data_IF_025821113281
#
_entry.id   IF_025821113281
#
_cell.length_a   1.000
_cell.length_b   1.000
_cell.length_c   1.000
_cell.angle_alpha   90.00
_cell.angle_beta   90.00
_cell.angle_gamma   90.00
#
_symmetry.space_group_name_H-M   'P 1'
#
loop_
_entity.id
_entity.type
_entity.pdbx_description
1 polymer ?
#
# COMPACT_ATOMS: atom_id res chain seq x y z
N UNK A 1 -67.45 -14.12 -46.77
CA UNK A 1 -68.35 -13.14 -45.82
C UNK A 1 -67.17 -13.40 -44.40
N UNK A 2 -67.31 -12.23 -43.91
CA UNK A 2 -66.51 -12.19 -42.75
C UNK A 2 -66.23 -13.40 -41.52
N UNK A 3 -65.68 -13.56 -40.76
CA UNK A 3 -65.17 -13.48 -39.30
C UNK A 3 -64.22 -13.66 -39.21
N UNK A 4 -63.21 -12.84 -38.39
CA UNK A 4 -61.75 -12.23 -38.15
C UNK A 4 -61.81 -12.66 -36.48
N UNK A 5 -61.28 -13.63 -36.28
CA UNK A 5 -61.35 -14.19 -34.76
C UNK A 5 -59.56 -13.52 -34.37
N UNK A 6 -59.18 -12.72 -33.52
CA UNK A 6 -58.34 -12.50 -33.23
C UNK A 6 -57.81 -13.38 -32.33
N UNK A 7 -56.67 -13.96 -32.24
CA UNK A 7 -56.27 -15.00 -31.27
C UNK A 7 -55.05 -13.55 -30.14
N UNK A 8 -55.16 -13.46 -29.20
CA UNK A 8 -54.16 -12.38 -28.40
C UNK A 8 -53.81 -13.52 -27.77
N UNK A 9 -52.73 -14.18 -27.72
CA UNK A 9 -51.90 -14.36 -26.44
C UNK A 9 -51.37 -13.60 -25.38
N UNK A 10 -52.21 -13.23 -24.33
CA UNK A 10 -51.48 -12.69 -23.64
C UNK A 10 -50.41 -13.55 -22.87
N UNK A 11 -49.50 -13.47 -22.73
CA UNK A 11 -48.34 -13.40 -21.75
C UNK A 11 -48.68 -13.03 -20.26
N UNK A 12 -49.26 -13.92 -19.21
CA UNK A 12 -49.00 -13.39 -17.70
C UNK A 12 -47.80 -13.30 -17.48
N UNK A 13 -46.52 -11.93 -17.89
CA UNK A 13 -45.72 -11.74 -17.56
C UNK A 13 -45.53 -11.81 -15.65
N UNK A 14 -45.84 -12.99 -15.19
CA UNK A 14 -45.65 -13.16 -13.62
C UNK A 14 -44.16 -12.22 -12.85
N UNK A 15 -44.74 -10.86 -13.00
CA UNK A 15 -43.37 -10.15 -12.20
C UNK A 15 -43.06 -11.19 -10.95
N UNK A 16 -42.14 -12.01 -10.75
CA UNK A 16 -41.19 -12.27 -9.88
C UNK A 16 -40.51 -10.86 -9.37
N UNK A 17 -41.42 -10.51 -8.29
CA UNK A 17 -40.86 -9.19 -7.36
C UNK A 17 -39.85 -10.01 -7.48
N UNK A 18 -38.82 -9.60 -7.81
CA UNK A 18 -37.13 -9.50 -7.45
C UNK A 18 -37.56 -8.78 -6.22
N UNK A 19 -37.30 -9.00 -4.89
CA UNK A 19 -36.68 -8.42 -3.59
C UNK A 19 -35.30 -8.20 -4.13
N UNK A 20 -35.13 -6.59 -3.82
CA UNK A 20 -33.61 -5.96 -3.98
C UNK A 20 -33.16 -6.10 -2.74
N UNK A 21 -32.26 -7.26 -2.76
CA UNK A 21 -31.72 -7.70 -1.52
C UNK A 21 -30.31 -6.42 -1.59
N UNK A 22 -30.35 -5.54 -0.81
CA UNK A 22 -29.16 -4.97 -0.72
C UNK A 22 -28.39 -5.87 0.27
N UNK A 23 -27.35 -6.52 0.38
CA UNK A 23 -26.74 -7.25 0.94
C UNK A 23 -27.42 -8.84 1.21
N UNK A 24 -28.63 -9.14 1.34
CA UNK A 24 -29.12 -10.10 1.79
C UNK A 24 -29.68 -9.83 2.71
N UNK A 25 -29.44 -8.96 4.08
CA UNK A 25 -29.89 -8.30 5.24
C UNK A 25 -31.29 -7.31 4.41
N UNK A 26 -32.39 -7.88 5.39
CA UNK A 26 -33.54 -7.13 5.51
C UNK A 26 -33.53 -5.90 6.61
N UNK A 27 -33.67 -4.78 6.20
CA UNK A 27 -33.62 -3.44 6.99
C UNK A 27 -34.86 -4.02 8.08
N UNK A 28 -34.92 -4.06 9.10
CA UNK A 28 -36.01 -4.04 10.34
C UNK A 28 -36.84 -3.23 10.44
N UNK A 29 -38.33 -2.77 9.90
CA UNK A 29 -39.41 -1.85 10.42
C UNK A 29 -39.12 -0.76 9.10
N UNK A 30 -38.52 -1.64 7.81
CA UNK A 30 -38.90 -0.70 6.22
C UNK A 30 -39.52 -1.83 5.89
N UNK A 31 -41.07 -1.92 5.50
CA UNK A 31 -41.97 -2.61 5.16
C UNK A 31 -42.23 -2.41 3.49
N UNK A 32 -41.49 -1.07 3.12
CA UNK A 32 -41.59 -0.92 1.62
C UNK A 32 -40.53 -0.99 0.77
N UNK A 33 -39.30 -1.77 1.49
CA UNK A 33 -37.80 -1.78 1.20
C UNK A 33 -37.92 -0.71 0.05
N UNK A 34 -37.56 0.74 0.95
CA UNK A 34 -37.31 2.18 0.20
C UNK A 34 -35.97 2.05 0.23
N UNK A 35 -35.54 1.38 1.19
CA UNK A 35 -34.38 1.53 2.48
C UNK A 35 -34.21 2.73 3.66
N UNK A 36 -35.46 3.14 3.99
CA UNK A 36 -35.82 4.39 5.04
C UNK A 36 -36.98 3.90 5.94
N UNK A 37 -37.00 4.02 7.16
CA UNK A 37 -37.97 3.40 8.07
C UNK A 37 -38.52 4.91 8.36
N UNK A 38 -39.85 5.09 7.81
CA UNK A 38 -40.53 6.61 7.63
C UNK A 38 -42.14 6.40 7.89
N UNK A 39 -42.71 7.15 7.59
CA UNK A 39 -44.07 7.26 7.89
C UNK A 39 -44.98 5.81 7.00
N UNK A 40 -44.20 5.88 5.93
CA UNK A 40 -44.92 5.16 5.17
C UNK A 40 -44.88 3.85 5.70
N UNK A 41 -43.78 3.02 6.06
CA UNK A 41 -43.66 1.87 6.64
C UNK A 41 -44.34 1.56 7.83
N UNK A 42 -44.40 2.70 9.13
CA UNK A 42 -45.62 3.06 10.03
C UNK A 42 -46.86 2.75 9.50
N UNK A 43 -47.45 3.31 8.47
CA UNK A 43 -48.83 3.25 7.69
C UNK A 43 -48.84 1.56 7.22
N UNK A 44 -47.73 0.96 7.19
CA UNK A 44 -47.97 -0.40 6.62
C UNK A 44 -48.46 -1.51 7.58
N UNK A 45 -47.64 -1.16 8.70
CA UNK A 45 -47.90 -2.03 10.02
C UNK A 45 -48.99 -1.42 10.61
N UNK A 46 -49.52 -0.28 10.52
CA UNK A 46 -51.07 0.19 10.98
C UNK A 46 -51.85 -0.47 10.09
N UNK A 47 -52.01 -0.49 8.60
CA UNK A 47 -52.89 -1.46 8.15
C UNK A 47 -52.41 -2.90 8.76
N UNK A 48 -52.00 -3.66 8.70
CA UNK A 48 -51.88 -5.37 9.16
C UNK A 48 -52.09 -5.40 10.66
N UNK A 49 -52.55 -4.06 11.66
CA UNK A 49 -52.95 -4.61 13.23
C UNK A 49 -53.50 -5.42 12.88
N UNK A 50 -53.69 -6.60 14.32
CA UNK A 50 -54.39 -7.86 14.59
C UNK A 50 -54.31 -9.02 13.36
N UNK A 51 -53.77 -8.50 12.54
CA UNK A 51 -53.15 -9.92 11.36
C UNK A 51 -51.91 -11.34 12.07
N UNK A 52 -51.56 -11.65 11.67
CA UNK A 52 -50.61 -12.80 11.83
C UNK A 52 -49.92 -13.14 11.09
N UNK A 53 -49.04 -11.93 10.19
CA UNK A 53 -48.22 -11.82 9.19
C UNK A 53 -46.43 -11.73 10.03
N UNK A 54 -45.64 -12.83 10.25
CA UNK A 54 -44.86 -12.74 11.12
C UNK A 54 -43.71 -11.54 10.92
N UNK A 55 -43.61 -10.85 9.47
CA UNK A 55 -43.15 -9.95 9.22
C UNK A 55 -43.34 -8.77 9.81
N UNK A 56 -44.53 -8.38 10.70
CA UNK A 56 -44.56 -7.30 10.95
C UNK A 56 -44.45 -7.61 12.53
N UNK A 57 -44.28 -8.53 13.07
CA UNK A 57 -44.44 -8.89 14.50
C UNK A 57 -42.81 -7.96 15.09
N UNK A 58 -42.93 -7.48 15.43
CA UNK A 58 -41.53 -6.36 15.25
C UNK A 58 -41.06 -7.21 16.89
N UNK A 59 -41.87 -7.02 18.13
CA UNK A 59 -41.34 -7.97 19.25
C UNK A 59 -41.45 -9.82 19.09
N UNK A 60 -41.62 -10.21 18.71
CA UNK A 60 -42.23 -11.81 18.25
C UNK A 60 -43.16 -12.10 19.22
N UNK A 61 -44.12 -11.32 19.56
CA UNK A 61 -44.91 -12.15 20.89
C UNK A 61 -46.50 -12.78 20.11
N UNK A 62 -45.93 -12.67 18.52
CA UNK A 62 -46.99 -13.79 17.86
C UNK A 62 -48.36 -12.97 17.63
N UNK A 63 -48.58 -11.43 18.07
CA UNK A 63 -49.34 -10.36 17.32
C UNK A 63 -48.77 -9.54 16.75
N UNK A 64 -49.69 -8.45 16.49
CA UNK A 64 -49.11 -7.48 15.97
C UNK A 64 -50.18 -6.52 15.76
N UNK A 65 -49.67 -5.87 16.98
CA UNK A 65 -49.97 -4.53 17.90
C UNK A 65 -49.83 -3.29 18.00
N UNK A 66 -49.98 -2.41 18.95
CA UNK A 66 -49.43 -0.82 19.64
C UNK A 66 -48.19 -1.21 19.57
N UNK A 67 -47.42 -2.16 19.87
CA UNK A 67 -46.33 -2.23 20.57
C UNK A 67 -45.26 -2.80 19.53
N UNK A 68 -45.38 -3.26 18.41
CA UNK A 68 -44.71 -3.21 17.39
C UNK A 68 -44.33 -2.04 16.12
N UNK A 69 -45.78 -1.50 16.08
CA UNK A 69 -45.77 -0.35 15.79
C UNK A 69 -44.96 0.91 16.85
N UNK A 70 -45.18 1.11 17.92
CA UNK A 70 -43.90 1.35 18.83
C UNK A 70 -43.19 1.29 18.84
N UNK A 71 -42.10 0.37 18.16
CA UNK A 71 -40.92 -0.22 18.01
C UNK A 71 -40.46 0.43 16.40
N UNK A 72 -41.43 0.50 15.78
CA UNK A 72 -41.03 1.19 14.20
C UNK A 72 -41.27 2.29 13.91
N UNK A 73 -42.09 3.06 15.39
CA UNK A 73 -41.80 4.89 15.14
C UNK A 73 -40.55 5.12 15.89
N UNK A 74 -40.39 4.31 16.42
CA UNK A 74 -38.72 5.13 17.13
C UNK A 74 -37.54 4.76 16.31
N UNK A 75 -37.85 4.03 15.22
CA UNK A 75 -36.83 3.57 14.18
C UNK A 75 -36.80 4.23 12.91
N UNK A 76 -37.73 5.47 13.10
CA UNK A 76 -37.96 6.58 12.21
C UNK A 76 -37.37 7.75 12.26
N UNK A 77 -36.22 8.15 10.97
CA UNK A 77 -35.35 8.51 11.29
C UNK A 77 -34.66 9.63 9.40
N UNK A 78 -34.67 10.74 10.28
CA UNK A 78 -34.40 11.56 8.32
C UNK A 78 -32.95 11.82 8.48
N UNK A 79 -32.36 11.24 9.31
CA UNK A 79 -30.11 11.27 8.83
C UNK A 79 -30.61 11.10 7.76
N UNK A 80 -29.15 11.56 7.51
CA UNK A 80 -28.61 11.28 6.11
C UNK A 80 -27.63 9.79 5.87
N UNK A 81 -26.71 9.81 6.51
CA UNK A 81 -26.18 8.73 6.92
C UNK A 81 -26.89 7.59 7.95
N UNK A 82 -26.84 6.63 7.92
CA UNK A 82 -27.99 5.44 8.95
C UNK A 82 -27.14 4.60 8.83
N UNK A 83 -26.99 4.10 10.38
CA UNK A 83 -25.91 2.93 10.89
C UNK A 83 -27.00 1.78 11.14
N UNK A 84 -26.42 0.91 10.90
CA UNK A 84 -27.31 -0.90 10.75
C UNK A 84 -26.03 -1.40 11.79
N UNK A 85 -26.69 -2.29 12.57
CA UNK A 85 -25.79 -3.92 12.94
C UNK A 85 -26.42 -4.48 11.77
N UNK A 86 -24.98 -5.75 11.70
CA UNK A 86 -25.09 -7.07 10.65
C UNK A 86 -26.77 -8.09 10.92
N UNK A 87 -27.49 -7.35 11.31
CA UNK A 87 -28.96 -7.88 11.75
C UNK A 87 -29.84 -6.81 11.43
N UNK A 88 -29.65 -6.01 10.68
CA UNK A 88 -30.21 -4.63 10.13
C UNK A 88 -31.12 -3.90 11.14
N UNK A 89 -30.75 -4.08 12.58
CA UNK A 89 -31.43 -3.34 13.24
C UNK A 89 -30.84 -1.66 12.90
N UNK A 90 -31.66 -0.56 13.32
CA UNK A 90 -30.92 0.64 13.02
C UNK A 90 -30.32 0.77 14.30
N UNK A 91 -29.43 1.45 14.07
CA UNK A 91 -28.52 1.63 15.75
C UNK A 91 -28.49 3.36 15.67
N UNK A 92 -28.22 4.40 14.83
CA UNK A 92 -27.69 5.73 14.88
C UNK A 92 -28.00 6.23 13.59
N UNK A 93 -28.45 7.47 13.57
CA UNK A 93 -28.03 8.20 12.31
C UNK A 93 -27.30 9.99 12.10
N UNK A 94 -26.84 10.12 10.92
CA UNK A 94 -25.77 11.33 11.19
C UNK A 94 -26.11 12.19 10.00
N UNK A 95 -26.00 13.55 10.55
CA UNK A 95 -25.85 14.40 9.37
C UNK A 95 -24.75 14.27 8.57
N UNK A 96 -25.23 14.93 7.21
CA UNK A 96 -24.13 14.93 5.90
C UNK A 96 -23.04 15.51 6.61
N UNK A 97 -22.70 16.12 7.27
CA UNK A 97 -21.55 16.95 7.62
C UNK A 97 -20.45 16.02 8.54
N UNK A 98 -21.19 14.85 9.09
CA UNK A 98 -20.69 14.23 10.28
C UNK A 98 -20.07 12.50 9.72
N UNK A 99 -19.30 12.70 8.51
CA UNK A 99 -19.09 11.05 7.76
C UNK A 99 -18.24 10.87 8.68
N UNK A 100 -17.27 11.45 9.14
CA UNK A 100 -15.86 10.70 10.07
C UNK A 100 -16.68 10.07 11.31
N UNK A 101 -17.35 11.13 11.84
CA UNK A 101 -18.35 10.25 12.88
C UNK A 101 -19.06 8.74 13.04
N UNK A 102 -19.78 8.80 11.59
CA UNK A 102 -20.60 7.73 11.29
C UNK A 102 -19.36 6.61 10.60
N UNK A 103 -18.11 6.41 9.91
CA UNK A 103 -17.20 5.65 9.77
C UNK A 103 -17.00 5.32 11.18
N UNK A 104 -16.52 5.85 11.63
CA UNK A 104 -16.00 6.09 13.21
C UNK A 104 -16.50 4.95 14.14
N UNK A 105 -18.17 5.49 14.53
CA UNK A 105 -19.06 4.25 14.99
C UNK A 105 -19.33 2.53 14.09
N UNK A 106 -19.32 3.05 12.62
CA UNK A 106 -19.43 1.80 12.47
C UNK A 106 -18.26 0.59 12.25
N UNK A 107 -17.29 0.87 12.38
CA UNK A 107 -15.76 0.47 11.98
C UNK A 107 -15.98 -0.37 13.29
N UNK A 108 -15.83 0.42 14.67
CA UNK A 108 -15.66 0.53 15.77
C UNK A 108 -16.59 -1.05 15.95
N UNK A 109 -17.85 -1.30 15.31
CA UNK A 109 -18.94 -2.04 16.01
C UNK A 109 -19.16 -2.23 15.17
N UNK A 110 -18.25 -3.09 14.02
CA UNK A 110 -18.85 -3.82 12.96
C UNK A 110 -19.91 -4.27 12.06
N UNK A 111 -20.46 -2.61 11.55
CA UNK A 111 -21.86 -2.04 11.53
C UNK A 111 -21.79 -1.63 10.19
N UNK A 112 -22.79 -1.45 9.55
CA UNK A 112 -22.66 -1.22 8.31
C UNK A 112 -23.30 0.31 7.90
N UNK A 113 -23.14 1.58 6.86
CA UNK A 113 -23.92 2.58 6.78
C UNK A 113 -24.80 2.24 5.66
N UNK A 114 -25.50 3.19 5.42
CA UNK A 114 -27.17 3.01 4.17
C UNK A 114 -26.98 4.59 4.30
N UNK A 115 -26.55 4.93 2.65
CA UNK A 115 -28.11 5.86 2.28
C UNK A 115 -29.06 5.75 1.01
N UNK A 116 -29.56 6.34 1.16
CA UNK A 116 -30.90 6.12 0.14
C UNK A 116 -31.38 4.59 -0.53
N UNK A 117 -31.07 4.07 0.29
CA UNK A 117 -31.36 2.20 0.30
C UNK A 117 -29.96 1.70 -0.40
N UNK A 118 -28.57 2.08 -0.24
CA UNK A 118 -27.56 2.02 -0.79
C UNK A 118 -26.26 2.12 0.28
N UNK A 119 -25.79 0.42 0.16
CA UNK A 119 -24.70 0.59 1.11
C UNK A 119 -23.28 1.84 0.76
N UNK A 120 -23.42 2.90 2.15
CA UNK A 120 -22.34 3.62 1.58
C UNK A 120 -20.70 3.15 2.27
N UNK A 121 -20.62 2.16 3.35
CA UNK A 121 -19.67 1.84 4.42
C UNK A 121 -20.22 0.19 4.59
N UNK A 122 -19.49 -0.63 4.50
CA UNK A 122 -19.01 -1.90 5.25
C UNK A 122 -17.75 -2.43 5.20
N UNK A 123 -17.49 -3.34 5.83
CA UNK A 123 -16.36 -4.09 6.45
C UNK A 123 -15.54 -4.81 5.29
N UNK A 124 -16.23 -5.29 4.57
CA UNK A 124 -16.04 -6.00 3.00
C UNK A 124 -14.92 -5.66 1.91
N UNK A 125 -15.42 -4.24 1.81
CA UNK A 125 -14.50 -3.55 0.71
C UNK A 125 -13.69 -2.65 0.98
N UNK A 126 -12.88 -2.20 -0.11
CA UNK A 126 -12.50 -0.95 -0.32
C UNK A 126 -13.23 0.35 -0.68
N UNK A 127 -13.50 1.56 -0.08
CA UNK A 127 -14.65 2.50 -0.77
C UNK A 127 -13.86 3.62 -1.50
N UNK A 128 -13.84 3.74 -2.32
CA UNK A 128 -14.33 5.65 -3.46
C UNK A 128 -15.22 6.18 -2.59
N UNK A 129 -14.17 7.30 -2.41
CA UNK A 129 -15.17 8.89 -2.27
C UNK A 129 -14.69 10.09 -3.19
N UNK A 130 -15.38 10.91 -3.35
CA UNK A 130 -15.14 12.50 -3.88
C UNK A 130 -15.82 13.09 -2.93
N UNK A 131 -14.72 13.31 -1.87
CA UNK A 131 -14.75 13.89 -0.72
C UNK A 131 -16.00 13.69 0.01
N UNK A 132 -17.27 13.19 0.62
CA UNK A 132 -18.17 12.53 0.95
C UNK A 132 -19.15 11.64 0.41
N UNK A 133 -18.73 12.04 -1.15
CA UNK A 133 -19.81 11.07 -1.84
C UNK A 133 -19.35 10.03 -2.39
N UNK A 134 -19.99 9.41 -2.09
CA UNK A 134 -19.78 7.63 -2.70
C UNK A 134 -19.63 7.64 -4.54
N UNK A 135 -18.34 7.06 -4.94
CA UNK A 135 -18.03 6.70 -6.23
C UNK A 135 -17.98 5.58 -6.58
N UNK A 136 -17.59 4.56 -5.78
CA UNK A 136 -18.11 3.22 -5.95
C UNK A 136 -16.84 2.28 -4.11
N UNK A 137 -16.90 1.08 -4.96
CA UNK A 137 -16.41 -0.13 -4.04
C UNK A 137 -15.55 -1.03 -4.69
N UNK A 138 -14.89 -1.83 -4.00
CA UNK A 138 -13.70 -2.56 -4.81
C UNK A 138 -12.62 -3.65 -4.07
N UNK A 139 -12.91 -4.52 -4.57
CA UNK A 139 -12.07 -5.70 -3.89
C UNK A 139 -10.74 -5.46 -2.98
N UNK A 140 -9.76 -4.85 -4.33
CA UNK A 140 -8.68 -4.64 -4.25
C UNK A 140 -8.37 -3.01 -3.74
N UNK A 141 -7.51 -2.78 -3.19
CA UNK A 141 -7.07 -1.54 -2.69
C UNK A 141 -6.00 -1.06 -3.94
N UNK A 142 -5.72 -1.38 -4.59
CA UNK A 142 -5.40 -1.06 -5.81
C UNK A 142 -5.90 -0.29 -6.55
N UNK A 143 -6.94 -1.19 -7.43
CA UNK A 143 -8.45 -0.67 -7.94
C UNK A 143 -8.96 1.17 -7.25
N UNK A 144 -9.07 0.28 -5.93
CA UNK A 144 -9.89 1.54 -5.18
C UNK A 144 -8.69 2.96 -5.59
N UNK A 145 -7.40 2.80 -5.22
CA UNK A 145 -6.87 4.13 -5.12
C UNK A 145 -6.81 4.15 -6.63
N UNK A 146 -6.28 3.67 -7.77
CA UNK A 146 -6.37 3.51 -9.01
C UNK A 146 -7.82 4.74 -9.65
N UNK A 147 -8.68 3.81 -9.26
CA UNK A 147 -9.97 4.99 -9.22
C UNK A 147 -9.59 6.28 -8.68
N UNK A 148 -9.37 6.38 -7.45
CA UNK A 148 -9.88 7.55 -6.83
C UNK A 148 -8.82 8.69 -7.33
N UNK A 149 -7.60 8.21 -7.89
CA UNK A 149 -6.79 9.47 -8.21
C UNK A 149 -7.15 10.10 -9.69
N UNK A 150 -8.15 9.76 -9.60
CA UNK A 150 -8.94 10.69 -11.06
C UNK A 150 -9.64 11.67 -10.20
N UNK A 151 -10.13 11.51 -8.86
CA UNK A 151 -11.19 12.76 -8.55
C UNK A 151 -10.39 13.88 -7.41
N UNK A 152 -10.12 15.06 -7.74
CA UNK A 152 -9.50 16.05 -6.45
C UNK A 152 -9.60 15.86 -5.48
N UNK A 153 -10.76 15.35 -5.04
CA UNK A 153 -10.92 14.64 -3.30
C UNK A 153 -11.10 13.54 -3.19
N UNK A 154 -10.16 12.58 -4.02
CA UNK A 154 -10.50 11.09 -4.07
C UNK A 154 -10.07 10.52 -2.73
N UNK A 155 -10.70 10.06 -1.89
CA UNK A 155 -10.82 9.45 -0.70
C UNK A 155 -10.90 8.13 -0.98
N UNK A 156 -9.97 7.11 -0.29
CA UNK A 156 -9.97 5.74 -0.17
C UNK A 156 -10.25 5.18 1.26
N UNK A 157 -10.66 4.83 1.66
CA UNK A 157 -11.42 4.05 2.87
C UNK A 157 -10.93 2.10 3.21
N UNK A 158 -10.25 1.94 3.68
CA UNK A 158 -9.88 0.17 3.51
C UNK A 158 -11.34 -0.52 4.57
N UNK A 159 -11.38 -1.71 4.25
CA UNK A 159 -11.83 -2.91 5.24
C UNK A 159 -11.76 -2.42 6.71
N UNK A 160 -11.29 -1.55 7.42
CA UNK A 160 -11.46 -1.25 8.59
C UNK A 160 -11.67 0.23 9.04
N UNK A 161 -12.46 0.73 7.51
CA UNK A 161 -12.86 2.16 7.83
C UNK A 161 -11.72 3.22 8.42
N UNK A 162 -10.32 2.98 7.79
CA UNK A 162 -9.45 3.97 7.34
C UNK A 162 -8.94 4.01 6.23
N UNK A 163 -8.31 5.77 6.62
CA UNK A 163 -8.64 6.30 4.92
C UNK A 163 -6.52 5.66 4.45
N UNK A 164 -6.49 5.49 3.65
CA UNK A 164 -5.51 4.58 2.71
C UNK A 164 -4.71 5.87 1.83
N UNK A 165 -6.06 6.77 1.43
CA UNK A 165 -5.63 7.94 -0.04
C UNK A 165 -6.78 8.77 0.63
N UNK A 166 -6.21 10.19 0.34
CA UNK A 166 -7.03 11.43 0.95
C UNK A 166 -6.34 12.23 0.31
N UNK A 167 -6.73 12.97 -0.97
CA UNK A 167 -5.72 13.62 -2.10
C UNK A 167 -5.78 15.42 -1.88
N UNK A 168 -7.65 15.53 -1.05
CA UNK A 168 -7.43 16.73 -0.66
C UNK A 168 -6.48 16.94 0.42
N UNK A 169 -5.87 15.68 0.89
CA UNK A 169 -4.72 16.34 1.82
C UNK A 169 -3.43 15.78 1.60
N UNK A 170 -2.97 15.51 0.70
CA UNK A 170 -2.03 14.91 -0.28
C UNK A 170 -1.48 13.49 0.99
N UNK A 171 -2.38 13.27 1.12
CA UNK A 171 -2.42 12.13 1.92
C UNK A 171 -2.06 10.77 0.87
N UNK A 172 -1.26 9.49 1.12
CA UNK A 172 -1.45 7.86 0.92
C UNK A 172 -0.79 7.33 1.88
N UNK A 173 -1.31 6.31 2.49
CA UNK A 173 -0.50 5.08 3.23
C UNK A 173 0.01 4.58 2.70
N UNK A 174 1.77 4.78 3.33
CA UNK A 174 2.42 3.38 3.11
C UNK A 174 2.41 2.17 4.01
N UNK A 175 1.41 1.03 2.93
CA UNK A 175 1.25 0.30 2.87
C UNK A 175 1.65 -1.34 2.38
N UNK A 176 2.34 -2.35 3.43
CA UNK A 176 2.98 -3.37 3.21
C UNK A 176 2.10 -4.42 3.17
N UNK A 177 2.23 -5.83 3.07
CA UNK A 177 2.15 -7.42 3.76
C UNK A 177 3.31 -8.00 4.05
N UNK A 178 2.75 -8.45 5.16
CA UNK A 178 3.95 -9.45 5.65
C UNK A 178 4.05 -10.54 4.84
N UNK A 179 5.22 -11.19 4.48
CA UNK A 179 6.35 -12.12 4.31
C UNK A 179 5.97 -13.59 4.64
N UNK A 180 6.13 -13.29 6.14
CA UNK A 180 6.02 -14.30 7.35
C UNK A 180 5.33 -14.26 8.37
N UNK A 181 5.18 -15.08 9.47
CA UNK A 181 4.88 -14.79 10.67
C UNK A 181 5.96 -13.77 11.15
N UNK A 182 5.50 -12.38 11.85
CA UNK A 182 6.70 -11.47 12.53
C UNK A 182 6.50 -11.00 13.76
N UNK A 183 7.01 -10.93 14.75
CA UNK A 183 7.21 -10.76 15.69
C UNK A 183 7.38 -8.86 16.11
N UNK A 184 5.92 -8.44 16.64
CA UNK A 184 6.30 -7.05 17.19
C UNK A 184 7.26 -6.56 18.17
N UNK A 185 7.91 -5.86 17.94
CA UNK A 185 8.85 -4.85 18.62
C UNK A 185 8.86 -3.72 19.17
N UNK A 186 9.39 -3.94 20.40
CA UNK A 186 9.21 -2.44 21.14
C UNK A 186 9.98 -1.26 20.36
N UNK A 187 11.70 -1.65 20.07
CA UNK A 187 12.18 -1.43 19.37
C UNK A 187 13.02 -1.82 18.35
N UNK A 188 13.24 -1.39 17.45
CA UNK A 188 14.09 -1.32 16.25
C UNK A 188 15.46 -2.24 16.43
N UNK A 189 15.62 -3.31 16.89
CA UNK A 189 16.49 -4.57 17.33
C UNK A 189 16.12 -5.87 17.60
N UNK A 190 16.71 -7.29 17.24
CA UNK A 190 16.47 -8.39 17.09
C UNK A 190 16.47 -9.10 18.66
N UNK A 191 16.64 -7.79 19.57
CA UNK A 191 16.37 -7.97 20.82
C UNK A 191 15.49 -7.36 21.45
N UNK A 192 14.44 -6.38 22.41
CA UNK A 192 14.20 -7.49 22.93
C UNK A 192 12.73 -8.20 21.91
N UNK A 193 12.25 -9.10 21.98
CA UNK A 193 10.86 -9.49 21.42
C UNK A 193 10.07 -9.33 22.52
N UNK A 194 8.60 -9.07 22.13
CA UNK A 194 7.48 -9.06 22.71
C UNK A 194 6.56 -10.63 22.13
N UNK A 195 5.13 -11.32 23.09
CA UNK A 195 4.97 -12.06 22.77
C UNK A 195 3.58 -11.84 21.81
N UNK A 196 3.76 -10.74 20.85
CA UNK A 196 2.49 -10.78 19.86
C UNK A 196 3.65 -10.64 18.83
N UNK A 197 2.86 -11.53 17.51
CA UNK A 197 3.11 -12.24 16.36
C UNK A 197 1.98 -11.55 15.62
N UNK A 198 2.27 -10.70 14.29
CA UNK A 198 2.06 -10.71 13.12
C UNK A 198 1.74 -11.35 11.90
N UNK A 199 0.42 -12.54 11.91
CA UNK A 199 0.40 -13.39 10.93
C UNK A 199 1.23 -13.04 9.54
N UNK A 200 1.50 -14.10 9.02
CA UNK A 200 1.70 -14.04 7.72
C UNK A 200 0.48 -13.38 6.45
N UNK A 201 0.73 -12.65 5.15
CA UNK A 201 -0.23 -12.16 4.76
C UNK A 201 -0.95 -10.96 5.00
N UNK A 202 -0.54 -10.45 6.03
CA UNK A 202 -1.67 -9.33 7.27
C UNK A 202 -1.31 -8.16 6.39
N UNK A 203 -1.79 -6.96 6.51
CA UNK A 203 -1.49 -5.55 5.91
C UNK A 203 -1.05 -4.83 7.26
N UNK A 204 -0.42 -3.94 6.91
CA UNK A 204 0.68 -3.26 8.18
C UNK A 204 0.58 -1.96 7.49
N UNK A 205 0.52 -0.83 8.32
CA UNK A 205 0.92 0.57 7.60
C UNK A 205 2.30 0.71 8.47
N UNK A 206 3.23 1.38 7.13
CA UNK A 206 4.26 1.71 7.44
C UNK A 206 4.83 3.13 8.11
N UNK A 207 5.18 3.36 8.70
CA UNK A 207 5.44 4.98 9.34
C UNK A 207 6.97 5.42 9.22
N UNK A 208 8.04 4.24 9.36
CA UNK A 208 9.10 4.98 9.38
C UNK A 208 10.44 3.23 9.30
N UNK A 209 11.72 3.81 8.69
CA UNK A 209 13.06 3.07 8.49
C UNK A 209 13.49 3.47 9.23
N UNK A 210 13.79 2.65 10.71
CA UNK A 210 14.71 3.25 11.50
C UNK A 210 15.90 1.67 11.92
N UNK A 211 17.09 1.71 12.03
CA UNK A 211 17.79 1.00 12.09
C UNK A 211 17.75 -0.57 11.46
N UNK A 212 17.76 -0.50 10.13
CA UNK A 212 17.44 -1.35 8.90
C UNK A 212 15.53 -2.18 9.58
N UNK A 213 15.05 -1.54 10.59
CA UNK A 213 13.64 -2.26 10.85
C UNK A 213 12.63 -1.07 10.04
N UNK A 214 11.25 -1.76 10.24
CA UNK A 214 10.09 -1.03 10.01
C UNK A 214 9.47 -0.76 10.87
N UNK A 215 8.88 0.51 11.41
CA UNK A 215 8.03 0.91 11.92
C UNK A 215 6.71 0.89 11.14
N UNK A 216 6.09 0.27 12.30
CA UNK A 216 4.42 -0.14 11.63
C UNK A 216 3.60 0.09 12.91
N UNK A 217 2.02 0.52 11.78
CA UNK A 217 0.94 -0.30 12.86
C UNK A 217 0.10 -1.09 12.09
N UNK A 218 0.18 -1.98 13.37
CA UNK A 218 -1.06 -3.00 12.37
C UNK A 218 -2.43 -2.78 13.30
N UNK A 219 -3.49 -3.21 12.95
CA UNK A 219 -4.84 -3.18 13.02
C UNK A 219 -5.04 -4.35 13.28
N UNK A 220 -4.75 -4.95 14.52
CA UNK A 220 -5.21 -6.50 14.39
C UNK A 220 -6.79 -6.63 14.65
N UNK A 221 -7.80 -5.88 14.80
CA UNK A 221 -9.03 -5.41 14.17
C UNK A 221 -9.72 -3.92 14.22
N UNK A 222 -10.85 -3.97 14.06
CA UNK A 222 -11.37 -2.60 13.64
C UNK A 222 -11.13 -2.15 14.67
N UNK A 223 -10.39 -2.54 16.31
CA UNK A 223 -10.62 -1.52 17.71
C UNK A 223 -8.73 -1.54 17.93
N UNK A 224 -8.30 -2.51 17.74
CA UNK A 224 -6.89 -2.74 17.85
C UNK A 224 -5.91 -2.50 17.14
N UNK A 225 -5.58 -0.91 17.21
CA UNK A 225 -4.10 -0.75 16.65
C UNK A 225 -3.03 -1.00 17.56
N UNK A 226 -2.03 -1.85 17.01
CA UNK A 226 -0.72 -2.14 17.58
C UNK A 226 0.11 -1.22 16.82
N UNK A 227 0.79 -0.48 17.67
CA UNK A 227 2.38 -0.25 17.62
C UNK A 227 3.55 -0.73 17.51
N UNK A 228 4.58 -0.57 16.31
CA UNK A 228 5.53 -1.28 17.25
C UNK A 228 6.76 -1.51 15.59
N UNK A 229 7.90 -2.37 15.78
CA UNK A 229 8.57 -2.52 14.65
C UNK A 229 8.69 -3.86 14.45
N UNK A 230 9.48 -4.22 13.11
CA UNK A 230 9.37 -5.62 12.31
C UNK A 230 10.40 -5.87 11.59
N UNK A 231 11.07 -6.90 11.21
CA UNK A 231 12.02 -6.92 10.73
C UNK A 231 11.76 -6.66 9.28
N UNK A 232 12.61 -6.58 8.02
CA UNK A 232 12.24 -6.09 7.01
C UNK A 232 11.73 -7.13 5.69
N UNK A 233 11.00 -8.33 6.13
CA UNK A 233 10.34 -8.90 5.83
C UNK A 233 9.01 -8.97 5.22
N UNK A 234 8.79 -7.43 4.60
CA UNK A 234 7.60 -6.79 4.39
C UNK A 234 7.59 -6.84 2.52
N UNK A 235 6.71 -6.85 2.23
CA UNK A 235 5.86 -6.32 0.83
C UNK A 235 5.31 -5.22 0.54
N UNK A 236 5.88 -4.19 -0.45
CA UNK A 236 5.25 -2.67 -0.14
C UNK A 236 4.86 -2.64 -1.40
N UNK A 237 3.05 -2.75 -1.01
CA UNK A 237 2.22 -2.36 -2.08
C UNK A 237 1.71 -1.28 -2.50
N UNK A 238 1.63 0.10 -1.75
CA UNK A 238 1.69 1.17 -1.60
C UNK A 238 2.79 1.77 -0.60
N UNK A 239 3.02 2.99 -1.56
CA UNK A 239 3.92 3.77 -1.17
C UNK A 239 3.42 5.10 -1.06
N UNK A 240 3.73 6.51 -0.36
CA UNK A 240 3.31 7.60 -0.57
C UNK A 240 3.82 8.43 -1.46
N UNK A 241 3.20 9.77 -1.75
CA UNK A 241 3.44 10.37 -2.51
C UNK A 241 5.21 10.96 -2.65
N UNK A 242 5.51 10.68 -1.33
CA UNK A 242 7.13 11.13 -1.45
C UNK A 242 7.78 10.02 -1.77
N UNK A 243 7.35 8.86 -2.04
CA UNK A 243 8.15 7.60 -2.71
C UNK A 243 9.06 7.40 -1.47
N UNK A 244 8.79 7.58 0.12
CA UNK A 244 9.41 7.48 1.05
C UNK A 244 9.93 5.89 1.14
N UNK A 245 9.60 5.02 0.53
CA UNK A 245 10.06 3.13 0.30
C UNK A 245 10.66 3.33 -0.35
N UNK A 246 10.62 3.83 -1.48
CA UNK A 246 11.70 3.53 -2.84
C UNK A 246 13.05 3.48 -2.09
N UNK A 247 13.72 2.15 -3.26
CA UNK A 247 14.57 1.59 -2.97
C UNK A 247 15.14 0.32 -1.66
N UNK A 248 14.05 0.26 -1.44
CA UNK A 248 14.09 -0.52 -0.34
C UNK A 248 14.39 -2.30 -0.11
N UNK A 249 13.87 -2.76 -1.46
CA UNK A 249 14.11 -4.31 -2.11
C UNK A 249 15.75 -4.28 -2.05
N UNK A 250 16.14 -3.13 -2.81
CA UNK A 250 17.83 -3.20 -2.93
C UNK A 250 18.70 -2.90 -1.88
N UNK A 251 17.87 -2.12 -1.21
CA UNK A 251 18.72 -1.66 0.08
C UNK A 251 18.77 -3.03 1.31
N UNK A 252 17.90 -3.83 0.93
CA UNK A 252 17.96 -4.50 1.87
C UNK A 252 18.66 -5.92 1.36
N UNK A 253 18.85 -5.53 -0.19
CA UNK A 253 19.85 -7.26 -0.38
C UNK A 253 20.79 -6.64 -0.44
N UNK A 254 21.39 -5.25 -0.44
CA UNK A 254 22.70 -4.81 -0.09
C UNK A 254 23.19 -4.83 0.87
N UNK A 255 22.89 -4.41 1.84
CA UNK A 255 23.03 -3.81 3.18
C UNK A 255 22.06 -4.67 4.32
N UNK A 256 21.19 -5.66 4.03
CA UNK A 256 20.25 -5.61 4.92
C UNK A 256 19.53 -4.01 5.84
N UNK A 257 19.30 -3.03 4.88
CA UNK A 257 18.94 -1.36 5.22
C UNK A 257 19.82 -1.21 6.38
N UNK A 258 21.01 -1.42 6.52
CA UNK A 258 22.11 -1.10 7.51
C UNK A 258 22.73 0.45 6.79
N UNK A 259 22.03 1.28 7.91
CA UNK A 259 22.52 2.64 7.50
C UNK A 259 24.03 3.19 7.22
N UNK A 260 24.52 2.12 8.16
CA UNK A 260 26.51 1.89 8.58
C UNK A 260 27.08 1.13 7.59
N UNK A 261 26.86 0.30 6.74
CA UNK A 261 27.45 -0.79 6.44
C UNK A 261 28.28 -0.52 5.28
N UNK A 262 29.81 -1.15 5.70
CA UNK A 262 30.77 -0.91 5.22
C UNK A 262 31.24 -2.01 4.64
N UNK A 263 31.54 -1.96 3.08
CA UNK A 263 32.60 -3.29 2.43
C UNK A 263 33.95 -2.37 1.57
N UNK A 264 34.66 -3.40 1.71
CA UNK A 264 35.93 -3.32 1.26
C UNK A 264 36.70 -4.26 0.75
N UNK A 265 36.31 -4.85 0.08
CA UNK A 265 36.92 -6.26 -0.76
C UNK A 265 38.07 -5.84 -1.92
N UNK A 266 38.62 -6.17 -1.85
CA UNK A 266 39.87 -6.06 -2.74
C UNK A 266 39.93 -6.29 -3.95
N UNK A 267 39.24 -7.17 -4.25
CA UNK A 267 38.87 -7.72 -5.14
C UNK A 267 37.44 -7.14 -6.16
N UNK A 268 36.92 -6.59 -5.52
CA UNK A 268 35.97 -5.52 -5.89
C UNK A 268 36.10 -4.57 -6.45
N UNK A 269 35.91 -4.12 -7.80
CA UNK A 269 36.23 -2.70 -8.46
C UNK A 269 35.89 -1.88 -8.13
N UNK A 270 35.20 -1.52 -7.31
CA UNK A 270 34.19 -0.62 -6.37
C UNK A 270 35.21 -0.04 -5.09
N UNK A 271 35.89 -0.63 -4.68
CA UNK A 271 36.61 -0.68 -3.28
C UNK A 271 36.29 -0.33 -2.45
N UNK A 272 36.22 0.61 -1.36
CA UNK A 272 35.51 1.04 -0.39
C UNK A 272 33.96 1.47 -0.85
N UNK A 273 33.04 0.88 -0.44
CA UNK A 273 31.76 0.82 -0.62
C UNK A 273 30.83 1.20 0.91
N UNK A 274 29.79 1.89 1.06
CA UNK A 274 29.41 2.60 2.57
C UNK A 274 27.61 2.81 1.65
N UNK A 275 27.38 2.56 3.03
CA UNK A 275 25.60 3.11 3.30
C UNK A 275 24.76 2.09 2.69
N UNK A 276 23.38 2.51 2.95
CA UNK A 276 22.28 1.20 2.33
C UNK A 276 22.20 0.74 0.75
N UNK A 277 22.83 1.71 -0.27
CA UNK A 277 23.15 1.22 -1.68
C UNK A 277 24.71 1.27 -2.02
N UNK A 278 25.29 0.95 -1.11
CA UNK A 278 26.65 0.81 -1.36
C UNK A 278 27.63 1.61 -2.04
N UNK A 279 27.47 3.22 -1.77
CA UNK A 279 27.99 4.25 -3.02
C UNK A 279 29.66 3.87 -2.57
N UNK A 280 30.35 3.94 -3.53
CA UNK A 280 31.82 3.54 -4.01
C UNK A 280 32.76 4.56 -4.27
N UNK A 281 33.78 4.30 -3.53
CA UNK A 281 34.69 5.25 -3.34
C UNK A 281 35.33 5.05 -4.01
N UNK A 282 35.56 4.05 -5.33
CA UNK A 282 36.25 4.09 -6.82
C UNK A 282 35.19 4.70 -7.85
N UNK A 283 34.13 4.60 -7.78
CA UNK A 283 33.37 5.04 -9.17
C UNK A 283 33.14 6.57 -8.76
N UNK A 284 33.34 7.11 -7.81
CA UNK A 284 33.19 8.46 -7.33
C UNK A 284 32.19 8.66 -6.38
N UNK A 285 30.80 8.14 -6.95
CA UNK A 285 29.44 7.87 -5.91
C UNK A 285 29.66 8.36 -4.24
N UNK A 286 30.69 7.50 -3.29
CA UNK A 286 30.84 8.23 -2.06
C UNK A 286 31.33 9.60 -2.15
N UNK A 287 32.00 9.46 -2.70
CA UNK A 287 32.70 11.22 -2.59
C UNK A 287 31.83 12.12 -2.95
N UNK A 288 30.92 12.11 -4.45
CA UNK A 288 29.32 12.95 -4.64
C UNK A 288 28.30 12.96 -3.29
N UNK A 289 28.11 11.91 -2.77
CA UNK A 289 27.02 11.42 -1.38
C UNK A 289 27.68 12.84 -0.64
N UNK A 290 28.78 12.48 -0.15
CA UNK A 290 29.28 13.68 1.07
C UNK A 290 29.49 15.00 0.60
N UNK A 291 29.71 15.47 -0.58
CA UNK A 291 29.67 16.74 -1.38
C UNK A 291 28.00 17.17 -0.99
N UNK A 292 27.50 16.31 -2.03
CA UNK A 292 26.03 16.52 -1.58
C UNK A 292 25.25 17.02 -0.34
N UNK A 293 26.01 15.88 1.31
CA UNK A 293 25.83 16.42 2.13
C UNK A 293 25.96 17.72 2.46
N UNK A 294 26.97 18.58 1.47
CA UNK A 294 27.60 20.05 2.18
C UNK A 294 26.36 21.14 2.61
N UNK A 295 25.06 21.02 1.60
CA UNK A 295 24.15 21.88 1.39
C UNK A 295 23.20 21.26 2.18
N UNK A 296 23.10 19.69 2.46
CA UNK A 296 21.45 18.90 3.18
C UNK A 296 22.01 19.02 4.74
N UNK A 297 23.08 19.09 5.12
CA UNK A 297 23.46 18.76 6.44
C UNK A 297 25.33 18.29 6.63
N UNK A 298 25.56 19.93 6.90
CA UNK A 298 27.22 20.99 7.07
C UNK A 298 27.53 19.77 7.86
N UNK A 299 26.77 19.51 8.99
CA UNK A 299 27.48 19.07 10.33
C UNK A 299 28.17 17.59 9.54
N UNK A 300 27.52 16.36 9.10
CA UNK A 300 27.60 15.25 8.70
C UNK A 300 29.02 15.37 7.55
N UNK A 301 28.40 16.48 6.23
CA UNK A 301 29.81 16.83 6.02
C UNK A 301 30.96 16.94 6.29
N UNK A 302 30.88 17.96 7.40
CA UNK A 302 32.35 18.03 8.03
C UNK A 302 32.95 17.20 8.87
N UNK A 303 32.28 16.09 9.49
CA UNK A 303 32.58 15.02 9.91
C UNK A 303 33.27 14.19 9.24
N UNK A 304 32.75 13.55 7.80
CA UNK A 304 32.86 12.75 7.26
C UNK A 304 34.66 13.31 6.31
N UNK A 305 34.39 14.84 5.93
CA UNK A 305 35.60 15.37 5.54
C UNK A 305 36.61 15.24 6.11
N UNK A 306 36.46 15.40 7.22
CA UNK A 306 37.72 16.05 8.31
C UNK A 306 38.36 14.15 8.84
N UNK A 307 37.67 13.46 8.67
CA UNK A 307 37.27 11.85 8.87
C UNK A 307 38.47 11.43 7.24
N UNK A 308 37.91 11.73 6.63
CA UNK A 308 38.96 11.61 4.90
C UNK A 308 39.97 12.42 5.58
N UNK A 309 40.22 13.25 5.58
CA UNK A 309 41.39 14.22 5.75
C UNK A 309 42.37 13.15 6.32
N UNK A 310 41.71 13.24 7.72
CA UNK A 310 42.94 12.19 8.74
C UNK A 310 43.20 11.12 8.33
N UNK A 311 42.95 10.19 6.87
CA UNK A 311 43.03 9.00 6.52
C UNK A 311 43.97 9.63 5.24
N UNK A 312 44.24 10.87 5.03
CA UNK A 312 45.05 11.55 3.59
C UNK A 312 44.43 11.45 2.77
N UNK A 313 43.04 12.03 2.60
CA UNK A 313 42.37 11.71 1.62
C UNK A 313 41.71 10.23 1.24
N UNK A 314 41.63 9.63 2.45
CA UNK A 314 41.15 8.35 1.72
C UNK A 314 40.42 7.51 2.41
N UNK A 315 39.38 6.49 2.33
CA UNK A 315 38.36 6.07 3.02
C UNK A 315 38.92 5.12 3.96
N UNK A 316 39.82 5.25 5.19
CA UNK A 316 40.08 4.21 5.94
C UNK A 316 39.59 4.25 7.16
N UNK A 317 40.34 3.78 8.34
CA UNK A 317 39.82 3.70 9.78
C UNK A 317 38.76 4.85 10.32
N UNK A 318 39.48 6.21 10.39
CA UNK A 318 39.07 7.22 10.84
C UNK A 318 37.53 7.63 10.32
N UNK A 319 37.53 7.86 8.93
CA UNK A 319 36.70 7.63 7.75
C UNK A 319 35.34 6.43 8.06
N UNK A 320 36.04 5.39 8.28
CA UNK A 320 35.00 4.15 8.29
C UNK A 320 33.87 4.67 9.50
N UNK A 321 34.94 4.68 10.73
CA UNK A 321 34.58 4.98 12.01
C UNK A 321 33.58 5.98 12.38
N UNK A 322 33.99 7.35 11.73
CA UNK A 322 32.83 8.63 11.35
C UNK A 322 32.00 7.59 11.21
N UNK A 323 31.47 7.58 9.74
CA UNK A 323 30.71 6.93 8.82
C UNK A 323 29.39 5.88 9.81
N UNK A 324 30.35 5.23 10.38
CA UNK A 324 29.53 3.99 11.53
C UNK A 324 28.56 5.21 12.45
N UNK A 325 29.41 6.19 13.08
CA UNK A 325 28.80 6.97 14.70
C UNK A 325 27.75 7.56 13.76
N UNK A 326 27.60 8.25 12.66
CA UNK A 326 26.87 9.16 12.38
C UNK A 326 25.75 7.68 12.19
N UNK A 327 25.46 6.58 11.69
CA UNK A 327 24.83 5.60 11.17
C UNK A 327 24.23 5.47 12.61
N UNK A 328 25.01 5.03 13.50
CA UNK A 328 24.16 4.54 14.95
C UNK A 328 23.34 6.07 15.26
N UNK A 329 23.90 6.62 15.64
CA UNK A 329 23.38 8.08 16.26
C UNK A 329 22.40 9.01 15.65
N UNK A 330 22.34 8.74 14.46
CA UNK A 330 21.64 9.76 13.80
C UNK A 330 21.06 8.38 12.17
N UNK A 331 20.62 7.24 12.77
CA UNK A 331 20.30 6.66 11.78
C UNK A 331 18.80 6.51 10.27
N UNK A 332 17.89 7.18 11.13
CA UNK A 332 17.06 7.82 10.72
C UNK A 332 17.13 8.84 9.08
N UNK A 333 17.74 9.63 10.11
CA UNK A 333 18.31 10.97 9.22
C UNK A 333 19.33 10.51 8.12
N UNK A 334 20.19 9.97 8.44
CA UNK A 334 21.37 9.94 7.66
C UNK A 334 21.09 8.43 6.67
N UNK A 335 19.88 7.46 6.65
CA UNK A 335 18.41 6.94 5.79
C UNK A 335 17.85 7.88 4.87
N UNK A 336 17.68 8.80 5.34
CA UNK A 336 16.74 9.22 4.40
C UNK A 336 17.86 10.45 3.24
N UNK A 337 18.96 11.24 3.65
CA UNK A 337 19.88 11.83 2.95
C UNK A 337 20.56 10.88 2.30
N UNK A 338 20.43 10.05 2.31
CA UNK A 338 21.31 8.71 1.79
C UNK A 338 20.30 8.06 0.43
N UNK A 339 19.15 8.14 1.01
CA UNK A 339 17.51 8.00 -0.43
C UNK A 339 17.17 8.86 -1.05
N UNK A 340 17.29 10.27 -0.39
CA UNK A 340 17.08 11.76 -1.27
C UNK A 340 18.48 11.63 -2.31
N UNK A 341 19.92 11.47 -1.58
CA UNK A 341 20.79 11.70 -3.09
C UNK A 341 20.96 10.41 -4.03
N UNK A 342 20.26 9.38 -3.53
CA UNK A 342 19.96 8.53 -4.23
C UNK A 342 18.61 8.50 -5.42
N UNK A 343 18.15 8.87 -4.65
CA UNK A 343 16.39 9.30 -6.29
C UNK A 343 16.98 10.11 -6.75
N UNK A 344 17.30 11.46 -6.16
CA UNK A 344 17.77 12.56 -7.37
C UNK A 344 18.88 12.31 -8.39
N UNK A 345 20.40 11.70 -7.87
CA UNK A 345 21.08 11.70 -8.63
C UNK A 345 21.05 10.00 -9.97
N UNK A 346 20.36 9.24 -9.28
CA UNK A 346 20.33 7.69 -10.01
C UNK A 346 18.83 7.56 -10.58
N UNK A 347 17.86 8.00 -9.78
CA UNK A 347 16.52 6.95 -10.04
C UNK A 347 15.88 8.30 -10.61
N UNK A 348 15.76 9.55 -10.73
CA UNK A 348 14.90 10.95 -11.75
C UNK A 348 16.15 10.46 -12.93
N UNK A 349 17.32 11.19 -12.59
CA UNK A 349 18.31 10.97 -13.39
C UNK A 349 17.60 9.97 -14.83
N UNK A 350 17.96 8.42 -14.24
CA UNK A 350 17.38 7.27 -14.99
C UNK A 350 16.18 7.85 -15.61
N UNK A 351 14.97 7.97 -15.09
CA UNK A 351 13.55 8.35 -15.74
C UNK A 351 13.81 9.64 -16.79
N UNK A 352 14.83 10.52 -17.04
CA UNK A 352 15.44 11.64 -17.58
C UNK A 352 15.81 11.47 -18.70
N UNK A 353 16.80 10.27 -18.51
CA UNK A 353 17.40 9.69 -20.04
C UNK A 353 16.88 8.52 -20.42
N UNK A 354 15.64 7.99 -20.08
CA UNK A 354 14.61 7.48 -20.41
C UNK A 354 13.45 8.03 -21.12
N UNK A 355 13.66 9.03 -20.63
CA UNK A 355 12.10 10.44 -21.53
C UNK A 355 13.14 10.82 -22.64
N UNK A 356 14.54 11.23 -22.30
CA UNK A 356 15.30 11.96 -23.50
C UNK A 356 15.03 11.02 -24.95
N UNK A 357 15.21 9.88 -24.89
CA UNK A 357 15.08 8.63 -25.57
C UNK A 357 14.12 8.42 -26.69
N UNK A 358 12.93 9.16 -25.82
CA UNK A 358 11.63 8.49 -26.25
C UNK A 358 11.35 6.91 -25.63
N UNK A 359 11.82 6.85 -24.74
CA UNK A 359 11.09 5.71 -24.03
C UNK A 359 10.60 5.72 -23.05
N UNK A 360 8.83 5.29 -23.21
CA UNK A 360 7.95 5.32 -22.05
C UNK A 360 7.54 4.25 -20.98
N UNK A 361 8.46 4.76 -19.91
CA UNK A 361 8.14 4.17 -18.23
C UNK A 361 7.29 4.38 -17.78
N UNK A 362 5.75 4.57 -18.69
CA UNK A 362 4.40 4.69 -17.72
C UNK A 362 3.75 3.94 -17.06
N UNK A 363 4.14 2.78 -18.30
CA UNK A 363 3.04 1.23 -17.50
C UNK A 363 4.01 0.74 -16.70
N UNK A 364 5.58 1.44 -16.29
CA UNK A 364 5.87 0.14 -15.11
C UNK A 364 6.01 1.03 -13.92
N UNK A 365 5.48 2.63 -14.10
CA UNK A 365 6.12 3.46 -12.99
C UNK A 365 4.81 3.51 -12.50
N UNK A 366 3.57 3.03 -12.85
CA UNK A 366 2.16 2.81 -11.80
C UNK A 366 2.88 1.86 -10.72
N UNK A 367 3.45 1.16 -10.85
CA UNK A 367 3.70 -0.23 -9.39
C UNK A 367 4.78 0.56 -8.62
N UNK A 368 4.65 0.24 -7.38
CA UNK A 368 5.88 0.52 -6.12
C UNK A 368 7.05 -1.01 -6.52
N UNK A 369 6.67 -1.47 -6.73
CA UNK A 369 7.79 -3.29 -7.03
C UNK A 369 8.53 -2.54 -8.39
N UNK A 370 7.87 -2.34 -9.36
CA UNK A 370 8.83 -1.80 -10.52
C UNK A 370 9.49 -0.44 -10.59
N UNK A 371 9.03 0.40 -9.63
CA UNK A 371 9.49 1.67 -9.10
C UNK A 371 11.46 0.95 -8.48
N UNK A 372 10.83 0.21 -7.86
CA UNK A 372 12.47 -0.42 -6.49
C UNK A 372 13.27 -0.79 -7.76
N UNK A 373 12.66 -1.68 -8.83
CA UNK A 373 13.65 -2.27 -10.03
C UNK A 373 14.24 -1.10 -10.82
N UNK A 374 14.09 0.32 -11.25
CA UNK A 374 14.27 0.98 -11.58
C UNK A 374 15.13 1.97 -10.88
N UNK A 375 14.87 1.74 -9.29
CA UNK A 375 16.00 2.23 -8.83
C UNK A 375 17.07 1.42 -8.31
N UNK A 376 16.85 -0.09 -8.24
CA UNK A 376 18.21 -1.17 -8.26
C UNK A 376 18.90 -0.83 -9.20
N UNK A 377 18.14 -0.96 -10.21
CA UNK A 377 19.05 -1.10 -12.14
C UNK A 377 19.81 0.33 -11.92
N UNK A 378 19.00 1.54 -11.15
CA UNK A 378 19.97 3.22 -11.82
C UNK A 378 21.30 2.62 -10.73
N UNK A 379 21.13 2.46 -9.79
CA UNK A 379 22.03 2.59 -8.92
C UNK A 379 23.29 1.54 -9.11
N UNK A 380 22.93 0.45 -9.42
CA UNK A 380 23.90 -0.59 -9.92
C UNK A 380 24.60 -0.69 -11.21
N UNK A 381 23.88 0.15 -12.49
CA UNK A 381 24.65 0.56 -13.17
C UNK A 381 24.54 1.93 -13.77
N UNK A 382 24.52 2.68 -13.14
CA UNK A 382 24.49 4.10 -13.26
C UNK A 382 23.32 4.65 -13.67
N UNK A 383 22.66 5.77 -13.47
CA UNK A 383 21.25 6.27 -14.51
C UNK A 383 21.38 6.24 -16.07
N UNK A 384 22.62 6.38 -16.81
CA UNK A 384 22.74 5.87 -17.98
C UNK A 384 23.10 4.66 -18.57
N UNK A 385 23.79 3.90 -17.91
CA UNK A 385 23.47 2.00 -18.10
C UNK A 385 22.31 1.72 -17.80
N UNK A 386 21.24 2.28 -16.92
CA UNK A 386 20.00 2.01 -16.54
C UNK A 386 19.12 2.26 -17.74
N UNK A 387 19.42 3.51 -18.03
CA UNK A 387 18.53 3.93 -19.34
C UNK A 387 19.19 2.93 -20.24
N UNK A 388 20.07 2.61 -20.70
CA UNK A 388 20.41 2.17 -22.20
C UNK A 388 19.32 0.41 -21.38
N UNK A 389 19.67 0.09 -20.58
CA UNK A 389 18.78 -1.19 -20.38
C UNK A 389 17.74 -1.22 -20.45
N UNK A 390 16.77 -0.24 -20.07
CA UNK A 390 14.99 -0.35 -20.19
C UNK A 390 15.22 0.33 -22.15
N UNK A 391 15.52 1.26 -22.11
CA UNK A 391 15.23 1.29 -23.73
C UNK A 391 15.74 0.22 -24.74
N UNK A 392 16.11 -0.78 -24.31
CA UNK A 392 16.53 -1.82 -24.80
C UNK A 392 15.37 -3.19 -25.01
N UNK A 393 14.47 -2.65 -24.15
CA UNK A 393 13.50 -3.57 -23.86
C UNK A 393 12.00 -2.83 -24.54
N UNK A 394 11.38 -4.05 -25.39
CA UNK A 394 9.92 -4.04 -25.52
C UNK A 394 8.67 -3.36 -24.53
N UNK A 395 8.77 -1.93 -24.23
CA UNK A 395 8.04 -1.65 -23.38
C UNK A 395 6.15 -2.25 -23.42
N UNK A 396 6.27 -2.90 -24.61
CA UNK A 396 4.87 -3.87 -24.42
C UNK A 396 4.79 -5.19 -23.58
N UNK A 397 5.85 -5.93 -23.70
CA UNK A 397 5.76 -7.30 -22.84
C UNK A 397 5.18 -6.81 -21.10
N UNK A 398 4.58 -7.90 -21.03
CA UNK A 398 3.77 -8.29 -19.73
C UNK A 398 4.38 -7.49 -18.99
N UNK A 399 4.26 -7.31 -17.52
CA UNK A 399 5.04 -6.58 -16.35
C UNK A 399 5.71 -7.47 -15.93
N UNK A 400 5.49 -8.69 -15.48
CA UNK A 400 6.33 -9.88 -14.91
C UNK A 400 7.52 -10.09 -15.91
N UNK A 401 7.26 -10.39 -17.41
CA UNK A 401 8.47 -10.36 -18.56
C UNK A 401 9.12 -9.41 -18.64
N UNK A 402 8.49 -8.15 -18.76
CA UNK A 402 9.51 -6.65 -18.71
C UNK A 402 10.60 -7.01 -17.12
N UNK A 403 9.69 -7.39 -16.39
CA UNK A 403 11.06 -7.23 -14.89
C UNK A 403 11.70 -8.80 -15.24
N UNK A 404 11.32 -9.55 -15.90
CA UNK A 404 12.61 -10.66 -15.88
C UNK A 404 13.63 -10.13 -16.51
N UNK A 405 13.12 -9.92 -18.11
CA UNK A 405 14.22 -9.41 -18.63
C UNK A 405 15.10 -7.75 -18.52
N UNK A 406 14.43 -7.42 -17.69
CA UNK A 406 15.78 -6.55 -17.28
C UNK A 406 16.67 -6.84 -16.26
N UNK A 407 16.61 -7.83 -15.15
CA UNK A 407 17.55 -8.90 -14.37
C UNK A 407 17.77 -9.71 -15.29
N UNK A 408 17.93 -10.14 -16.48
CA UNK A 408 18.12 -10.84 -17.45
C UNK A 408 19.87 -10.02 -18.05
N UNK A 409 19.63 -8.90 -18.98
CA UNK A 409 20.26 -7.77 -19.15
C UNK A 409 20.94 -6.96 -18.18
N UNK A 410 20.67 -7.06 -17.31
CA UNK A 410 21.56 -6.33 -15.97
C UNK A 410 22.89 -7.95 -15.67
N UNK A 411 22.01 -8.89 -15.81
CA UNK A 411 23.09 -9.92 -15.38
C UNK A 411 24.22 -10.39 -16.47
N UNK A 412 24.05 -9.88 -17.92
CA UNK A 412 24.56 -10.22 -19.44
C UNK A 412 25.66 -8.74 -19.21
N UNK A 413 25.77 -7.83 -18.80
CA UNK A 413 26.59 -6.56 -18.50
C UNK A 413 27.37 -6.77 -16.80
N UNK A 414 26.77 -7.51 -16.14
CA UNK A 414 27.49 -7.80 -15.51
C UNK A 414 28.77 -9.32 -15.57
N UNK A 415 28.20 -10.03 -16.57
CA UNK A 415 28.69 -10.98 -16.98
C UNK A 415 30.65 -10.32 -18.03
N UNK A 416 30.00 -9.00 -18.50
CA UNK A 416 31.24 -8.66 -19.26
C UNK A 416 32.12 -8.12 -17.90
N UNK A 417 31.61 -7.49 -16.90
CA UNK A 417 33.04 -6.97 -15.87
C UNK A 417 33.12 -8.07 -14.75
N UNK A 418 32.44 -9.08 -14.44
CA UNK A 418 32.92 -10.45 -13.74
C UNK A 418 32.71 -11.65 -14.63
N UNK A 419 33.45 -12.13 -15.39
CA UNK A 419 33.09 -13.28 -16.22
C UNK A 419 33.01 -14.18 -15.65
N UNK A 420 31.72 -14.83 -15.70
CA UNK A 420 31.66 -16.36 -14.60
C UNK A 420 32.66 -17.11 -15.25
N UNK A 421 33.45 -17.59 -16.11
CA UNK A 421 34.72 -17.99 -16.62
C UNK A 421 35.67 -17.86 -16.41
N UNK A 422 36.30 -16.42 -15.76
CA UNK A 422 37.55 -15.75 -15.35
C UNK A 422 38.15 -17.13 -14.49
N UNK A 423 39.78 -17.00 -14.44
CA UNK A 423 40.24 -17.83 -14.06
C UNK A 423 40.83 -17.24 -12.65
N UNK A 424 40.30 -16.66 -12.45
CA UNK A 424 40.15 -15.70 -10.97
C UNK A 424 39.20 -15.95 -10.08
N UNK A 425 39.33 -16.74 -9.05
CA UNK A 425 38.18 -17.35 -8.41
C UNK A 425 37.78 -16.02 -7.96
N UNK A 426 37.90 -15.14 -7.12
CA UNK A 426 37.58 -14.16 -6.76
C UNK A 426 36.44 -13.36 -7.54
N UNK A 427 36.73 -13.26 -8.68
CA UNK A 427 35.74 -12.88 -9.82
C UNK A 427 34.30 -13.45 -10.09
N UNK A 428 34.93 -14.72 -10.24
CA UNK A 428 33.66 -15.79 -9.98
C UNK A 428 32.66 -15.77 -9.73
N UNK A 429 33.39 -15.81 -8.02
CA UNK A 429 32.74 -15.23 -6.50
C UNK A 429 31.89 -13.89 -6.34
N UNK A 430 32.23 -13.00 -6.93
CA UNK A 430 31.68 -11.59 -7.00
C UNK A 430 30.32 -12.01 -8.41
N UNK A 431 30.31 -12.73 -9.58
CA UNK A 431 29.79 -12.49 -10.52
C UNK A 431 28.28 -13.85 -9.84
N UNK A 432 29.16 -14.93 -9.19
CA UNK A 432 27.68 -15.65 -8.46
C UNK A 432 26.88 -15.24 -7.57
N UNK A 433 27.74 -14.38 -6.56
CA UNK A 433 27.04 -13.27 -5.37
C UNK A 433 26.27 -12.02 -5.99
N UNK A 434 26.69 -11.48 -7.16
CA UNK A 434 25.55 -10.54 -7.74
C UNK A 434 24.51 -11.26 -8.56
N UNK A 435 24.66 -12.50 -8.84
CA UNK A 435 23.61 -13.29 -9.65
C UNK A 435 22.89 -13.63 -8.58
N UNK A 436 23.05 -14.48 -7.75
CA UNK A 436 22.07 -15.27 -6.77
C UNK A 436 20.76 -13.47 -6.13
N UNK A 437 21.80 -11.92 -5.68
CA UNK A 437 20.96 -11.23 -5.58
C UNK A 437 19.83 -10.62 -6.38
N UNK A 438 20.22 -10.74 -7.72
CA UNK A 438 19.75 -9.86 -8.81
C UNK A 438 18.46 -11.30 -9.22
N UNK A 439 18.78 -12.66 -8.64
CA UNK A 439 17.45 -14.12 -8.83
C UNK A 439 16.75 -13.34 -7.52
N UNK A 440 16.66 -13.03 -6.10
CA UNK A 440 15.77 -12.57 -5.01
C UNK A 440 15.55 -11.42 -5.53
N UNK A 441 15.98 -10.28 -5.77
CA UNK A 441 14.91 -9.22 -6.15
C UNK A 441 15.11 -9.24 -7.15
N UNK A 442 14.75 -10.20 -8.48
CA UNK A 442 13.76 -10.32 -9.51
C UNK A 442 12.60 -10.98 -8.83
N UNK A 443 12.70 -11.90 -7.59
CA UNK A 443 11.95 -12.88 -7.66
C UNK A 443 11.02 -11.94 -6.58
N UNK A 444 11.49 -11.28 -5.79
CA UNK A 444 10.46 -10.23 -4.93
C UNK A 444 10.27 -8.90 -5.59
N UNK A 445 10.35 -8.76 -6.35
CA UNK A 445 9.58 -7.98 -7.37
C UNK A 445 8.29 -8.01 -7.74
N UNK A 446 8.74 -9.34 -8.64
CA UNK A 446 7.34 -10.27 -9.13
C UNK A 446 6.13 -10.41 -7.72
N UNK A 447 7.09 -10.59 -6.93
CA UNK A 447 5.70 -11.19 -6.18
C UNK A 447 5.18 -10.19 -5.49
N UNK A 448 6.02 -8.73 -5.15
CA UNK A 448 5.60 -7.35 -4.91
C UNK A 448 4.38 -6.78 -5.69
N UNK A 449 4.27 -6.87 -6.91
CA UNK A 449 3.55 -6.58 -8.17
C UNK A 449 2.40 -7.29 -8.14
N UNK A 450 2.64 -9.09 -7.80
CA UNK A 450 1.81 -9.41 -7.58
C UNK A 450 0.65 -9.34 -6.92
N UNK A 451 0.92 -9.26 -5.47
CA UNK A 451 0.54 -8.59 -4.28
C UNK A 451 -0.51 -6.95 -4.79
N UNK A 452 0.73 -6.12 -5.53
CA UNK A 452 -0.59 -5.35 -5.77
C UNK A 452 -1.37 -5.19 -6.12
N UNK A 453 -1.48 -5.61 -7.59
CA UNK A 453 -2.70 -6.09 -8.02
C UNK A 453 -3.91 -6.90 -7.31
N UNK A 454 -3.61 -7.51 -6.10
CA UNK A 454 -4.29 -8.43 -5.69
C UNK A 454 -4.88 -8.15 -4.76
N UNK A 455 -4.23 -7.10 -3.50
CA UNK A 455 -4.76 -6.49 -2.69
C UNK A 455 -5.19 -5.41 -2.75
#
# INVERSE_FOLDING_TARGET
MKKKGLFILVFLIIFNIDIIRVFGVEIKGDFNNDGNIDEKDLQIITNNYMSNNPIYDMNNDGQIDIYDMVIVSKMINNSYYKIYNNNGVFIKGFWKEQFDEAIKIARENDYFIMVNNNVYWNNDKYWVYDGTELKGNYNAMYDAVKNASNFKNGVVLNKLGQRVLDNSKGYKAKIAVTQDELNLRNVPAWSPKTDINIPNKELVEINKIDKGFFGVYWNKDSKNILQGYVPYYLDIIQDDNENTMLGYISGREESGLNVGAISDNPNDKGGVSCGVWQFSGNMGSLGDFITYLRDKNYDFYNRLTNAKNSDGGQYKENFKTEWKNIAENYSYDFYKLQQKYSEENFYKNCLNQCNAKGYNLGKILNYSSTRNMIWSTAIHHGQAGAARIFSSIDSNLPVEDYIRTVYAKRLEIIAASYPPNSSNQGVVDIYNSIKKRFERECNEIIRCYQREISY
#
